data_IF_650459739753
#
_entry.id   IF_650459739753
#
_cell.length_a   1.000
_cell.length_b   1.000
_cell.length_c   1.000
_cell.angle_alpha   90.00
_cell.angle_beta   90.00
_cell.angle_gamma   90.00
#
_symmetry.space_group_name_H-M   'P 1'
#
loop_
_entity.id
_entity.type
_entity.pdbx_description
1 polymer ?
#
# COMPACT_ATOMS: atom_id res chain seq x y z
N UNK A 1 17.15 13.86 13.13
CA UNK A 1 14.99 13.68 13.19
C UNK A 1 14.93 13.11 11.93
N UNK A 2 15.54 11.61 11.77
CA UNK A 2 14.74 10.65 10.84
C UNK A 2 13.65 10.14 10.75
N UNK A 3 12.43 10.15 10.10
CA UNK A 3 11.39 9.76 10.27
C UNK A 3 11.59 8.43 9.34
N UNK A 4 11.84 7.46 10.13
CA UNK A 4 11.52 6.28 9.72
C UNK A 4 9.98 5.73 8.94
N UNK A 5 10.05 6.08 7.79
CA UNK A 5 9.17 5.88 7.29
C UNK A 5 9.11 4.50 6.17
N UNK A 6 7.70 3.87 6.01
CA UNK A 6 7.57 2.61 5.82
C UNK A 6 7.21 2.83 4.30
N UNK A 7 8.52 2.22 3.48
CA UNK A 7 8.03 2.60 1.82
C UNK A 7 7.53 1.30 1.23
N UNK A 8 6.97 1.65 0.15
CA UNK A 8 6.59 0.85 -0.62
C UNK A 8 7.80 0.05 -1.88
N UNK A 9 7.30 -0.65 -2.43
CA UNK A 9 8.57 -1.31 -3.27
C UNK A 9 8.81 -0.72 -4.63
N UNK A 10 8.48 0.74 -4.30
CA UNK A 10 9.10 1.75 -5.25
C UNK A 10 10.50 2.55 -4.48
N UNK A 11 10.39 2.53 -3.31
CA UNK A 11 11.47 3.45 -2.22
C UNK A 11 12.97 2.61 -1.73
N UNK A 12 13.00 1.30 -2.86
CA UNK A 12 14.32 0.56 -3.19
C UNK A 12 15.51 1.52 -3.29
N UNK A 13 16.41 1.81 -2.42
CA UNK A 13 17.42 2.06 -2.27
C UNK A 13 17.47 3.19 -1.31
N UNK A 14 16.71 3.45 -0.40
CA UNK A 14 16.27 4.68 0.78
C UNK A 14 16.80 4.00 2.45
N UNK A 15 17.45 2.59 2.16
CA UNK A 15 17.09 1.84 3.53
C UNK A 15 17.52 2.61 4.21
N UNK A 16 18.32 4.11 4.44
CA UNK A 16 18.41 4.55 5.92
C UNK A 16 17.07 5.72 6.28
N UNK A 17 16.39 5.79 5.43
CA UNK A 17 15.23 6.77 5.68
C UNK A 17 13.71 5.83 5.86
N UNK A 18 13.59 5.01 5.19
CA UNK A 18 12.45 4.01 4.92
C UNK A 18 12.76 2.79 4.82
N UNK A 19 12.13 2.31 5.79
CA UNK A 19 12.31 0.41 5.87
C UNK A 19 11.52 -0.40 4.83
N UNK A 20 11.83 -1.28 3.79
CA UNK A 20 11.58 -1.76 2.54
C UNK A 20 10.98 -3.15 2.90
N UNK A 21 10.51 -3.33 1.92
CA UNK A 21 9.92 -5.23 2.17
C UNK A 21 11.33 -5.95 1.75
N UNK A 22 11.42 -7.00 2.17
CA UNK A 22 12.67 -7.78 1.39
C UNK A 22 11.92 -8.44 0.30
N UNK A 23 13.22 -8.72 -0.60
CA UNK A 23 13.13 -9.22 -2.20
C UNK A 23 13.52 -10.71 -2.27
N UNK A 24 12.43 -10.97 -3.68
CA UNK A 24 13.36 -12.90 -3.67
C UNK A 24 12.20 -13.69 -3.37
N UNK A 25 11.98 -14.84 -4.23
CA UNK A 25 10.95 -16.09 -4.13
C UNK A 25 12.26 -16.74 -3.13
N UNK A 26 11.57 -17.62 -1.87
CA UNK A 26 12.35 -19.12 -1.08
C UNK A 26 12.88 -17.89 -0.33
N UNK A 27 11.89 -16.92 0.53
CA UNK A 27 12.32 -16.45 1.56
C UNK A 27 12.19 -16.89 2.98
N UNK A 28 13.24 -17.16 4.22
CA UNK A 28 13.11 -17.76 5.29
C UNK A 28 11.85 -17.34 6.04
N UNK A 29 11.28 -17.97 6.84
CA UNK A 29 9.90 -17.69 7.76
C UNK A 29 9.80 -16.57 7.99
N UNK A 30 11.19 -15.62 8.65
CA UNK A 30 11.11 -14.53 9.80
C UNK A 30 11.06 -13.25 8.58
N UNK A 31 11.15 -13.72 7.66
CA UNK A 31 11.21 -12.16 6.71
C UNK A 31 10.01 -11.85 5.57
N UNK A 32 9.38 -13.44 5.62
CA UNK A 32 8.06 -13.55 5.32
C UNK A 32 6.94 -12.51 6.46
N UNK A 33 7.08 -13.29 7.94
CA UNK A 33 6.51 -12.06 8.88
C UNK A 33 6.84 -11.28 9.01
N UNK A 34 7.93 -10.45 8.42
CA UNK A 34 8.10 -9.08 8.56
C UNK A 34 7.55 -8.33 7.54
N UNK A 35 7.86 -8.89 6.69
CA UNK A 35 6.98 -8.24 5.48
C UNK A 35 5.48 -8.40 5.32
N UNK A 36 4.94 -9.05 6.07
CA UNK A 36 3.38 -9.10 6.33
C UNK A 36 2.85 -8.12 7.52
N UNK A 37 3.64 -7.99 8.74
CA UNK A 37 3.73 -7.17 9.63
C UNK A 37 3.99 -5.35 9.01
N UNK A 38 4.55 -5.44 8.18
CA UNK A 38 5.37 -3.81 7.20
C UNK A 38 4.01 -4.13 6.43
N UNK A 39 3.35 -4.79 5.79
CA UNK A 39 1.98 -4.73 4.94
C UNK A 39 1.21 -4.20 6.17
N UNK A 40 0.81 -4.57 6.79
CA UNK A 40 -0.17 -4.32 8.37
C UNK A 40 -0.13 -3.02 8.30
N UNK A 41 0.72 -2.40 8.76
CA UNK A 41 1.96 -1.42 8.57
C UNK A 41 1.44 0.30 7.90
N UNK A 42 0.93 -0.05 6.37
CA UNK A 42 0.78 1.03 5.53
C UNK A 42 0.15 1.63 5.89
N UNK A 43 0.32 3.00 5.19
CA UNK A 43 -0.70 3.85 5.39
C UNK A 43 -2.37 3.99 5.19
N UNK A 44 -2.93 3.97 5.35
CA UNK A 44 -4.69 4.10 5.30
C UNK A 44 -4.75 4.46 3.24
N UNK A 45 -4.20 5.38 3.02
CA UNK A 45 -4.63 5.74 1.71
C UNK A 45 -3.49 4.71 0.89
N UNK A 46 -2.38 4.03 1.18
CA UNK A 46 -2.17 2.73 0.24
C UNK A 46 -2.26 1.32 0.66
N UNK A 47 -3.16 1.41 1.67
CA UNK A 47 -4.32 0.00 2.02
C UNK A 47 -5.89 0.42 1.14
N UNK A 48 -5.80 1.44 0.71
CA UNK A 48 -7.09 1.83 -0.04
C UNK A 48 -6.84 1.45 -1.42
N UNK A 49 -5.54 2.19 -1.99
CA UNK A 49 -4.59 1.70 -3.33
C UNK A 49 -4.44 0.04 -3.50
N UNK A 50 -4.30 -0.64 -2.64
CA UNK A 50 -3.56 -1.69 -2.43
C UNK A 50 -5.53 -2.86 -2.54
N UNK A 51 -6.71 -2.45 -1.83
CA UNK A 51 -7.93 -3.09 -1.79
C UNK A 51 -8.36 -3.05 -3.07
N UNK A 52 -8.50 -1.82 -3.85
CA UNK A 52 -8.78 -1.18 -5.19
C UNK A 52 -8.28 -2.08 -6.25
N UNK A 53 -6.75 -2.22 -6.12
CA UNK A 53 -5.88 -3.01 -7.07
C UNK A 53 -6.31 -4.87 -7.03
N UNK A 54 -6.77 -4.96 -6.13
CA UNK A 54 -8.18 -6.04 -5.76
C UNK A 54 -9.02 -6.78 -6.88
N UNK A 55 -10.12 -5.38 -6.72
CA UNK A 55 -11.23 -5.49 -7.28
C UNK A 55 -11.07 -5.28 -9.21
N UNK A 56 -11.86 -6.28 -10.02
CA UNK A 56 -11.69 -7.09 -11.21
C UNK A 56 -12.25 -5.61 -11.41
N UNK A 57 -13.44 -5.09 -11.33
CA UNK A 57 -14.02 -3.70 -11.68
C UNK A 57 -13.41 -2.54 -11.87
N UNK A 58 -12.75 -2.56 -11.44
CA UNK A 58 -11.04 -1.47 -11.39
C UNK A 58 -10.03 -1.79 -12.36
N UNK A 59 -9.74 -3.24 -12.54
CA UNK A 59 -8.44 -3.51 -12.86
C UNK A 59 -8.19 -2.81 -14.55
N UNK A 60 -9.22 -2.38 -15.17
CA UNK A 60 -9.65 -1.81 -16.36
C UNK A 60 -10.42 -0.42 -16.11
N UNK A 61 -9.82 0.55 -15.79
CA UNK A 61 -10.54 1.69 -15.30
C UNK A 61 -10.63 2.46 -16.86
N UNK A 62 -11.91 2.55 -18.00
CA UNK A 62 -12.10 3.04 -18.90
C UNK A 62 -12.58 4.71 -18.76
N UNK A 63 -12.25 5.36 -17.44
CA UNK A 63 -12.32 6.44 -17.25
C UNK A 63 -10.69 7.36 -16.78
N UNK A 64 -10.86 8.59 -17.31
CA UNK A 64 -9.86 9.78 -16.83
C UNK A 64 -9.29 9.45 -15.55
N UNK A 65 -7.84 9.84 -15.22
CA UNK A 65 -6.93 9.56 -14.10
C UNK A 65 -7.80 10.82 -13.16
N UNK A 66 -8.37 11.69 -13.41
CA UNK A 66 -9.04 12.45 -12.74
C UNK A 66 -10.01 12.07 -11.97
N UNK A 67 -10.98 10.73 -12.61
CA UNK A 67 -12.36 10.44 -12.33
C UNK A 67 -11.74 8.82 -11.22
N UNK A 68 -10.77 8.35 -11.69
CA UNK A 68 -10.52 7.42 -10.42
C UNK A 68 -9.81 7.91 -9.51
N UNK A 69 -9.29 9.02 -9.55
CA UNK A 69 -9.10 9.76 -8.14
C UNK A 69 -10.19 10.15 -7.49
N UNK A 70 -10.97 10.51 -7.71
CA UNK A 70 -12.20 10.68 -6.92
C UNK A 70 -12.69 9.67 -6.35
N UNK A 71 -13.11 8.59 -7.32
CA UNK A 71 -13.43 7.10 -6.84
C UNK A 71 -12.47 6.64 -6.06
N UNK A 72 -11.26 6.88 -5.82
CA UNK A 72 -10.30 6.48 -4.68
C UNK A 72 -10.74 7.33 -3.59
N UNK A 73 -11.09 8.70 -3.50
CA UNK A 73 -10.63 9.38 -2.26
C UNK A 73 -12.34 9.04 -1.90
N UNK A 74 -13.56 8.59 -2.85
CA UNK A 74 -14.79 8.22 -2.08
C UNK A 74 -14.72 6.82 -1.00
N UNK A 75 -14.08 5.81 -1.83
CA UNK A 75 -13.81 5.13 -1.05
C UNK A 75 -12.95 4.58 -0.15
N UNK A 76 -12.06 5.96 0.20
CA UNK A 76 -11.14 6.00 1.26
C UNK A 76 -12.39 6.64 2.40
N UNK A 77 -12.54 7.80 2.44
CA UNK A 77 -13.79 8.17 2.97
C UNK A 77 -14.83 7.42 3.50
N UNK A 78 -15.98 6.56 2.73
CA UNK A 78 -16.25 5.36 3.19
C UNK A 78 -15.79 4.50 4.36
N UNK A 79 -14.41 3.87 3.67
CA UNK A 79 -13.33 2.78 4.58
C UNK A 79 -13.53 3.79 5.60
N UNK A 80 -13.18 5.25 5.98
CA UNK A 80 -12.99 5.78 7.27
C UNK A 80 -13.82 5.47 8.04
N UNK A 81 -15.40 6.06 7.48
CA UNK A 81 -16.29 5.90 8.55
C UNK A 81 -16.64 4.08 8.72
N UNK A 82 -16.28 3.22 8.01
CA UNK A 82 -16.51 2.02 8.67
C UNK A 82 -15.57 1.41 9.68
N UNK A 83 -13.95 1.95 9.56
CA UNK A 83 -13.86 1.50 10.14
C UNK A 83 -13.21 2.28 11.71
N UNK A 84 -14.03 3.72 12.18
CA UNK A 84 -14.06 4.91 12.69
C UNK A 84 -15.10 4.30 13.67
#
# INVERSE_FOLDING_TARGET
>A
MGLLGLGDKGCVGLWDVVFCPFKGRGKPRWKKDANSAHAKLRSPGERVIAQLKQWDILRRPRCCAQRAGQITRAVLVLQLRETG
#
